data_IF_719488206812
#
_entry.id   IF_719488206812
#
_cell.length_a   1.000
_cell.length_b   1.000
_cell.length_c   1.000
_cell.angle_alpha   90.00
_cell.angle_beta   90.00
_cell.angle_gamma   90.00
#
_symmetry.space_group_name_H-M   'P 1'
#
loop_
_entity.id
_entity.type
_entity.pdbx_description
1 polymer ?
#
# COMPACT_ATOMS: atom_id res chain seq x y z
N UNK A 1 4.27 -11.04 -2.12
CA UNK A 1 3.12 -9.59 -2.28
C UNK A 1 1.91 -9.59 -3.15
N UNK A 2 0.87 -9.87 -2.74
CA UNK A 2 -0.09 -9.91 -3.24
C UNK A 2 -0.45 -8.80 -4.26
N UNK A 3 -0.94 -9.08 -5.63
CA UNK A 3 -1.38 -7.96 -7.06
C UNK A 3 -2.00 -6.83 -6.56
N UNK A 4 -3.12 -7.19 -5.36
CA UNK A 4 -3.51 -6.10 -5.07
C UNK A 4 -3.16 -5.30 -3.81
N UNK A 5 -2.03 -5.59 -3.19
CA UNK A 5 -0.87 -4.19 -2.69
C UNK A 5 -0.60 -3.56 -3.99
N UNK A 6 0.15 -3.87 -4.88
CA UNK A 6 1.00 -3.62 -5.76
C UNK A 6 0.00 -2.81 -7.02
N UNK A 7 -1.24 -3.04 -7.04
CA UNK A 7 -2.00 -1.86 -7.86
C UNK A 7 -2.37 -0.86 -6.55
N UNK A 8 -2.57 -0.57 -5.55
CA UNK A 8 -2.88 0.25 -4.68
C UNK A 8 -1.83 1.19 -4.40
N UNK A 9 -0.25 0.23 -4.28
CA UNK A 9 0.98 1.49 -4.78
C UNK A 9 1.22 2.18 -6.07
N UNK A 10 0.47 1.41 -6.66
CA UNK A 10 0.78 1.95 -8.41
C UNK A 10 -0.44 3.29 -7.97
N UNK A 11 -1.30 3.43 -7.57
CA UNK A 11 -2.49 4.19 -7.56
C UNK A 11 -1.66 4.92 -6.45
N UNK A 12 -1.22 4.85 -5.33
CA UNK A 12 -0.72 5.81 -4.41
C UNK A 12 0.09 6.91 -5.40
N UNK A 13 1.42 6.16 -6.14
CA UNK A 13 2.23 6.64 -6.84
C UNK A 13 1.49 7.59 -8.04
N UNK A 14 0.84 7.26 -8.65
CA UNK A 14 -0.07 8.26 -9.55
C UNK A 14 -0.51 9.13 -9.18
N UNK A 15 -1.27 9.60 -7.63
CA UNK A 15 -1.91 10.49 -6.79
C UNK A 15 -0.30 11.14 -6.22
N UNK A 16 0.48 11.30 -6.09
CA UNK A 16 1.98 11.97 -5.65
C UNK A 16 2.19 12.63 -7.15
N UNK A 17 2.55 11.86 -8.43
CA UNK A 17 2.72 12.32 -9.51
C UNK A 17 2.13 13.42 -9.93
N UNK A 18 0.62 13.21 -9.92
CA UNK A 18 -0.48 14.06 -9.97
C UNK A 18 -0.37 15.48 -9.03
N UNK A 19 -0.28 15.63 -7.69
CA UNK A 19 0.16 16.31 -6.55
C UNK A 19 1.46 17.06 -6.85
N UNK A 20 2.56 16.87 -7.20
CA UNK A 20 3.43 17.31 -7.78
C UNK A 20 3.46 18.13 -8.97
N UNK A 21 2.56 17.64 -10.36
CA UNK A 21 2.15 18.15 -11.07
C UNK A 21 1.80 19.85 -11.14
N UNK A 22 0.64 19.44 -10.07
CA UNK A 22 -0.41 20.85 -9.68
C UNK A 22 -0.09 22.33 -9.13
N UNK A 23 -0.08 23.09 -9.89
CA UNK A 23 0.05 24.45 -9.08
C UNK A 23 -0.84 24.94 -8.24
N UNK A 24 -1.76 24.09 -7.79
CA UNK A 24 -3.36 24.13 -7.55
C UNK A 24 -3.14 24.17 -5.66
N UNK A 25 -3.16 24.41 -4.75
CA UNK A 25 -2.57 23.90 -3.31
C UNK A 25 -4.08 23.09 -3.05
N UNK A 26 -5.59 23.62 -3.41
CA UNK A 26 -6.21 22.55 -3.19
C UNK A 26 -7.00 21.00 -3.73
N UNK A 27 -5.83 20.97 -5.32
CA UNK A 27 -6.08 19.95 -5.77
C UNK A 27 -4.69 19.59 -5.89
N UNK A 28 -3.52 19.76 -5.09
CA UNK A 28 -2.51 19.22 -4.54
C UNK A 28 -2.97 18.04 -3.24
N UNK A 29 -3.40 18.94 -2.29
CA UNK A 29 -3.78 18.33 -0.96
C UNK A 29 -5.27 17.11 -1.17
N UNK A 30 -5.98 17.30 -2.50
CA UNK A 30 -6.71 16.19 -2.37
C UNK A 30 -6.01 14.95 -3.35
N UNK A 31 -4.70 15.47 -4.10
CA UNK A 31 -3.77 14.07 -4.27
C UNK A 31 -3.31 13.33 -3.36
N UNK A 32 -2.90 14.15 -2.42
CA UNK A 32 -2.07 14.22 -0.94
C UNK A 32 -2.95 13.13 -0.39
N UNK A 33 -4.02 13.50 -0.21
CA UNK A 33 -5.33 12.41 0.42
C UNK A 33 -6.02 11.10 0.16
N UNK A 34 -5.53 11.45 -1.12
CA UNK A 34 -5.55 10.04 -2.28
C UNK A 34 -4.58 9.13 -2.14
N UNK A 35 -3.24 9.85 -2.60
CA UNK A 35 -2.05 8.90 -1.92
C UNK A 35 -2.20 8.23 -0.80
N UNK A 36 -2.45 9.31 0.47
CA UNK A 36 -2.21 8.58 1.79
C UNK A 36 -3.39 7.27 2.40
N UNK A 37 -4.74 7.48 1.51
CA UNK A 37 -5.38 6.44 1.93
C UNK A 37 -5.18 4.97 0.82
N UNK A 38 -4.26 5.28 -0.53
CA UNK A 38 -4.28 4.28 -1.27
C UNK A 38 -3.10 3.25 -0.45
N UNK A 39 -1.86 4.26 0.17
CA UNK A 39 -0.99 3.71 0.58
C UNK A 39 -1.15 2.73 2.10
N UNK A 40 -2.07 3.61 2.68
CA UNK A 40 -2.95 2.82 4.19
C UNK A 40 -3.55 1.50 3.52
N UNK A 41 -4.24 1.16 2.29
CA UNK A 41 -4.56 -0.04 2.05
C UNK A 41 -3.59 -0.89 1.49
N UNK A 42 -2.74 -0.69 1.37
CA UNK A 42 -1.28 -1.61 0.32
C UNK A 42 -0.83 -1.90 1.98
N UNK A 43 -0.73 -1.08 3.01
CA UNK A 43 0.04 -1.42 4.31
C UNK A 43 -0.62 -2.45 5.04
N UNK A 44 -1.73 -2.31 4.64
CA UNK A 44 -2.70 -3.25 5.44
C UNK A 44 -2.69 -4.78 5.24
N UNK A 45 -2.35 -5.06 3.40
CA UNK A 45 -2.47 -6.03 2.60
C UNK A 45 -1.05 -6.58 2.89
N UNK A 46 -0.43 -5.91 3.00
CA UNK A 46 1.21 -6.56 3.29
C UNK A 46 1.84 -6.82 4.43
N UNK A 47 0.85 -6.14 5.70
CA UNK A 47 0.94 -6.55 6.94
C UNK A 47 0.22 -8.13 7.39
N UNK A 48 -0.89 -8.25 6.40
CA UNK A 48 -1.86 -9.35 6.71
C UNK A 48 -0.98 -10.53 5.50
N UNK A 49 -0.36 -10.40 4.69
CA UNK A 49 0.73 -11.04 3.96
C UNK A 49 1.47 -11.65 5.15
N UNK A 50 2.77 -10.94 5.10
CA UNK A 50 3.44 -10.84 6.31
C UNK A 50 2.74 -11.90 7.61
N UNK A 51 2.06 -11.30 8.43
CA UNK A 51 1.17 -11.95 9.22
C UNK A 51 1.13 -13.44 8.70
N UNK A 52 0.52 -13.80 7.63
CA UNK A 52 0.68 -15.36 7.27
C UNK A 52 1.64 -16.08 6.90
N UNK A 53 2.70 -15.21 6.25
CA UNK A 53 4.13 -15.91 5.85
C UNK A 53 4.55 -16.48 7.12
N UNK A 54 4.59 -15.17 8.54
CA UNK A 54 5.20 -15.95 9.93
C UNK A 54 4.22 -17.25 10.35
N UNK A 55 3.21 -17.59 10.13
CA UNK A 55 2.48 -18.28 10.80
C UNK A 55 2.59 -19.76 10.04
N UNK A 56 3.17 -19.82 8.66
CA UNK A 56 3.11 -20.69 8.04
C UNK A 56 4.87 -21.64 8.31
N UNK A 57 5.71 -20.25 8.47
CA UNK A 57 7.00 -20.81 9.25
C UNK A 57 6.92 -21.01 10.54
N UNK A 58 5.74 -20.81 11.19
CA UNK A 58 6.04 -21.35 12.48
C UNK A 58 5.11 -22.38 12.41
N UNK A 59 4.31 -22.59 11.65
CA UNK A 59 3.99 -24.29 11.74
C UNK A 59 4.77 -25.14 11.06
N UNK A 60 5.92 -24.63 9.92
CA UNK A 60 6.64 -25.75 9.68
C UNK A 60 7.38 -25.93 10.27
N UNK A 61 8.23 -25.12 11.21
CA UNK A 61 9.12 -25.22 12.03
C UNK A 61 8.41 -26.16 13.40
N UNK A 62 7.28 -26.33 13.65
CA UNK A 62 6.72 -27.18 14.35
C UNK A 62 6.52 -28.45 14.46
N UNK A 63 6.24 -28.89 12.96
CA UNK A 63 5.94 -30.33 12.67
C UNK A 63 6.87 -30.99 12.07
N UNK A 64 8.53 -30.54 12.13
CA UNK A 64 9.01 -31.43 11.12
C UNK A 64 9.98 -31.37 12.67
#
# INVERSE_FOLDING_TARGET
>A
MSSTSDFYLARAAECAREAERTQLENVRERHLRAESAWRALAEQLLYADRLREAREAEKTASVG
#
